data_IF_354463618857
#
_entry.id   IF_354463618857
#
_cell.length_a   1.000
_cell.length_b   1.000
_cell.length_c   1.000
_cell.angle_alpha   90.00
_cell.angle_beta   90.00
_cell.angle_gamma   90.00
#
_symmetry.space_group_name_H-M   'P 1'
#
loop_
_entity.id
_entity.type
_entity.pdbx_description
1 polymer ?
#
# COMPACT_ATOMS: atom_id res chain seq x y z
N UNK A 1 18.15 -9.26 25.63
CA UNK A 1 17.57 -8.76 27.01
C UNK A 1 15.99 -9.62 27.38
N UNK A 2 16.08 -10.75 27.14
CA UNK A 2 14.74 -11.40 27.17
C UNK A 2 14.64 -12.85 28.33
N UNK A 3 15.79 -12.85 28.44
CA UNK A 3 15.55 -13.84 29.37
C UNK A 3 15.78 -14.24 30.92
N UNK A 4 15.67 -12.58 31.64
CA UNK A 4 15.83 -12.60 33.10
C UNK A 4 14.60 -12.14 34.20
N UNK A 5 13.39 -12.43 33.44
CA UNK A 5 12.04 -12.12 34.44
C UNK A 5 11.42 -13.30 34.70
N UNK A 6 11.59 -14.49 33.86
CA UNK A 6 11.06 -15.86 34.25
C UNK A 6 10.92 -16.54 35.80
N UNK A 7 12.11 -15.97 36.67
CA UNK A 7 11.99 -16.41 37.54
C UNK A 7 11.98 -15.81 39.05
N UNK A 8 10.87 -15.06 39.41
CA UNK A 8 10.82 -14.65 40.91
C UNK A 8 9.35 -15.25 40.90
N UNK A 9 9.14 -16.25 41.26
CA UNK A 9 8.04 -16.68 42.60
C UNK A 9 6.77 -16.08 43.42
N UNK A 10 5.87 -16.57 43.04
CA UNK A 10 4.66 -16.33 43.43
C UNK A 10 3.69 -17.73 44.24
N UNK A 11 4.38 -17.95 45.32
CA UNK A 11 4.11 -19.13 46.25
C UNK A 11 2.65 -18.32 46.89
N UNK A 12 1.37 -18.79 46.90
CA UNK A 12 0.51 -18.19 47.53
C UNK A 12 -0.84 -17.63 46.55
N UNK A 13 -1.67 -18.22 46.06
CA UNK A 13 -3.14 -17.54 45.76
C UNK A 13 -3.10 -17.56 43.87
N UNK A 14 -4.54 -18.79 43.80
CA UNK A 14 -4.82 -18.52 42.37
C UNK A 14 -5.43 -17.31 41.59
N UNK A 15 -4.75 -16.22 41.45
CA UNK A 15 -5.30 -14.99 41.32
C UNK A 15 -4.90 -15.44 39.20
N UNK A 16 -5.63 -15.67 38.41
CA UNK A 16 -5.71 -15.93 37.19
C UNK A 16 -5.32 -14.29 36.51
N UNK A 17 -4.13 -13.86 36.02
CA UNK A 17 -3.91 -12.35 35.25
C UNK A 17 -4.28 -12.62 34.48
N UNK A 18 -5.45 -12.01 33.69
CA UNK A 18 -6.33 -12.13 32.38
C UNK A 18 -5.10 -10.89 31.37
N UNK A 19 -3.83 -10.48 32.41
CA UNK A 19 -2.86 -9.91 31.41
C UNK A 19 -1.64 -10.64 30.80
N UNK A 20 -1.84 -11.78 31.25
CA UNK A 20 -1.16 -13.22 30.36
C UNK A 20 -1.50 -13.69 29.40
N UNK A 21 -2.26 -12.76 28.81
CA UNK A 21 -3.02 -13.49 27.70
C UNK A 21 -2.41 -13.04 26.62
N UNK A 22 -1.37 -13.26 26.20
CA UNK A 22 -0.22 -12.88 25.63
C UNK A 22 -0.60 -13.69 24.30
N UNK A 23 -1.36 -14.74 24.58
CA UNK A 23 -2.16 -15.90 23.45
C UNK A 23 -3.26 -15.09 22.87
N UNK A 24 -3.24 -13.92 23.19
CA UNK A 24 -4.84 -13.54 22.35
C UNK A 24 -4.55 -13.67 20.59
N UNK A 25 -3.92 -13.29 19.73
CA UNK A 25 -3.96 -13.61 18.78
C UNK A 25 -4.11 -14.93 18.20
N UNK A 26 -3.09 -16.08 19.07
CA UNK A 26 -3.32 -17.61 18.69
C UNK A 26 -5.25 -17.98 19.36
N UNK A 27 -5.65 -17.91 20.27
CA UNK A 27 -6.71 -17.79 20.37
C UNK A 27 -7.87 -17.15 19.63
N UNK A 28 -7.64 -15.71 19.12
CA UNK A 28 -8.52 -15.19 18.17
C UNK A 28 -8.57 -15.61 17.15
N UNK A 29 -7.51 -16.13 16.23
CA UNK A 29 -7.05 -17.14 15.20
C UNK A 29 -8.17 -18.41 14.91
N UNK A 30 -7.51 -18.79 16.12
CA UNK A 30 -8.34 -20.04 16.61
C UNK A 30 -9.83 -20.08 16.55
N UNK A 31 -10.28 -19.35 17.14
CA UNK A 31 -11.53 -18.98 17.27
C UNK A 31 -12.68 -18.55 15.05
N UNK A 32 -11.74 -17.87 15.49
CA UNK A 32 -11.91 -17.43 14.14
C UNK A 32 -11.61 -18.52 12.59
N UNK A 33 -11.12 -19.29 12.84
CA UNK A 33 -10.75 -20.33 11.87
C UNK A 33 -12.23 -21.04 12.38
N UNK A 34 -12.56 -22.08 13.59
CA UNK A 34 -13.28 -23.12 14.02
C UNK A 34 -14.55 -22.32 13.34
N UNK A 35 -15.19 -21.09 13.98
CA UNK A 35 -16.10 -19.77 12.80
C UNK A 35 -15.99 -19.73 11.63
N UNK A 36 -14.82 -20.68 11.17
CA UNK A 36 -15.05 -20.31 9.05
C UNK A 36 -14.86 -18.71 8.64
N UNK A 37 -14.57 -17.57 9.89
CA UNK A 37 -14.37 -16.55 9.35
C UNK A 37 -13.09 -16.11 8.83
N UNK A 38 -11.72 -16.87 9.93
CA UNK A 38 -10.38 -16.83 8.85
C UNK A 38 -10.80 -17.38 7.57
N UNK A 39 -11.17 -18.35 7.13
CA UNK A 39 -11.15 -18.69 5.58
C UNK A 39 -11.60 -17.79 4.87
N UNK A 40 -13.23 -17.12 5.57
CA UNK A 40 -13.65 -15.64 4.85
C UNK A 40 -13.35 -14.85 4.46
N UNK A 41 -12.27 -14.58 5.99
CA UNK A 41 -11.23 -13.11 5.60
C UNK A 41 -10.43 -13.08 4.47
N UNK A 42 -9.47 -14.66 4.64
CA UNK A 42 -8.27 -14.74 3.44
C UNK A 42 -8.94 -14.74 2.06
N UNK A 43 -10.36 -15.47 1.68
CA UNK A 43 -11.28 -15.21 0.15
C UNK A 43 -11.44 -13.62 0.04
N UNK A 44 -12.23 -13.06 1.22
CA UNK A 44 -12.29 -11.57 0.61
C UNK A 44 -11.18 -10.46 0.30
N UNK A 45 -9.84 -11.17 1.04
CA UNK A 45 -8.96 -9.83 0.87
C UNK A 45 -8.46 -10.51 -0.64
N UNK A 46 -8.35 -11.42 -1.05
CA UNK A 46 -8.22 -11.68 -2.44
C UNK A 46 -9.66 -11.64 -3.58
N UNK A 47 -10.38 -11.34 -2.91
CA UNK A 47 -11.78 -10.97 -3.91
C UNK A 47 -11.69 -9.33 -3.93
N UNK A 48 -10.84 -9.51 -5.02
CA UNK A 48 -10.66 -7.53 -5.61
C UNK A 48 -11.82 -7.15 -6.63
N UNK A 49 -12.28 -6.18 -6.21
CA UNK A 49 -13.32 -5.65 -7.32
C UNK A 49 -12.13 -4.14 -7.26
N UNK A 50 -13.12 -4.08 -8.85
CA UNK A 50 -12.75 -2.86 -9.74
C UNK A 50 -13.81 -1.97 -9.38
N UNK A 51 -13.69 -0.90 -8.99
CA UNK A 51 -14.42 0.06 -8.54
C UNK A 51 -14.38 1.32 -9.75
N UNK A 52 -15.26 1.84 -10.61
CA UNK A 52 -15.06 3.01 -11.26
C UNK A 52 -15.43 4.46 -10.98
N UNK A 53 -15.13 5.59 -10.49
CA UNK A 53 -15.91 6.53 -9.67
C UNK A 53 -15.37 7.36 -10.94
N UNK A 54 -15.96 8.28 -10.81
CA UNK A 54 -16.43 9.29 -11.97
C UNK A 54 -15.99 10.69 -11.54
N UNK A 55 -15.59 11.23 -11.55
CA UNK A 55 -14.96 12.58 -11.44
C UNK A 55 -15.52 14.09 -12.29
N UNK A 56 -16.16 14.80 -11.52
CA UNK A 56 -16.47 16.04 -13.02
C UNK A 56 -15.59 17.01 -12.40
N UNK A 57 -14.74 17.36 -13.28
CA UNK A 57 -13.87 18.58 -13.06
C UNK A 57 -14.26 20.00 -14.19
N UNK A 58 -14.29 21.08 -13.42
CA UNK A 58 -15.10 22.06 -13.72
C UNK A 58 -13.59 22.74 -15.15
N UNK A 59 -13.82 22.78 -16.00
CA UNK A 59 -13.31 23.44 -17.05
C UNK A 59 -12.22 22.44 -17.45
N UNK A 60 -12.39 20.92 -17.10
CA UNK A 60 -11.50 19.71 -18.11
C UNK A 60 -11.37 20.37 -19.35
N UNK A 61 -10.32 20.62 -20.07
CA UNK A 61 -10.23 20.54 -21.35
C UNK A 61 -10.63 19.22 -22.08
N UNK A 62 -11.40 19.52 -23.10
CA UNK A 62 -12.12 18.00 -23.74
C UNK A 62 -11.13 17.15 -24.46
N UNK A 63 -9.81 16.90 -24.95
CA UNK A 63 -9.27 15.86 -24.92
C UNK A 63 -8.62 15.33 -23.85
N UNK A 64 -9.04 15.58 -22.49
CA UNK A 64 -9.26 14.45 -21.35
C UNK A 64 -10.61 13.84 -20.80
N UNK A 65 -11.34 13.89 -21.81
CA UNK A 65 -13.03 13.92 -21.34
C UNK A 65 -12.22 11.99 -21.64
N UNK A 66 -12.86 11.42 -20.18
CA UNK A 66 -12.55 10.33 -20.43
C UNK A 66 -11.68 9.50 -20.01
N UNK A 67 -10.38 10.61 -19.73
CA UNK A 67 -9.07 10.26 -19.49
C UNK A 67 -9.08 9.09 -17.92
N UNK A 68 -8.67 8.33 -17.75
CA UNK A 68 -8.93 7.50 -16.51
C UNK A 68 -7.25 6.85 -16.03
N UNK A 69 -7.54 7.00 -14.48
CA UNK A 69 -6.37 7.06 -13.52
C UNK A 69 -6.92 5.42 -12.88
N UNK A 70 -5.91 4.32 -12.97
CA UNK A 70 -6.07 3.68 -11.86
C UNK A 70 -4.97 3.66 -11.17
N UNK A 71 -6.19 4.22 -9.64
CA UNK A 71 -5.44 4.16 -8.69
C UNK A 71 -5.25 2.85 -7.68
N UNK A 72 -3.71 2.39 -6.98
CA UNK A 72 -3.09 1.39 -6.15
C UNK A 72 -3.19 2.04 -4.89
N UNK A 73 -3.50 1.69 -3.95
CA UNK A 73 -2.84 1.81 -2.56
C UNK A 73 -2.86 0.66 -1.28
N UNK A 74 -2.20 1.11 -0.42
CA UNK A 74 -2.42 0.17 0.60
C UNK A 74 -1.85 -1.61 -0.03
N UNK A 75 -0.93 -1.25 -1.05
CA UNK A 75 -0.21 -2.72 -1.13
C UNK A 75 -0.23 -3.84 -0.10
N UNK A 76 0.88 -3.14 0.40
CA UNK A 76 1.41 -4.18 1.41
C UNK A 76 1.77 -5.50 1.21
N UNK A 77 2.67 -5.43 -0.18
CA UNK A 77 3.28 -6.40 -1.35
C UNK A 77 3.80 -7.97 -0.33
N UNK A 78 4.04 -7.42 0.51
CA UNK A 78 5.59 -8.27 0.91
C UNK A 78 4.61 -9.36 2.41
N UNK A 79 2.88 -8.80 2.28
CA UNK A 79 2.22 -9.49 3.89
C UNK A 79 1.67 -10.85 2.94
N UNK A 80 1.21 -11.06 2.18
CA UNK A 80 1.04 -12.11 1.59
C UNK A 80 1.19 -12.62 0.02
N UNK A 81 1.35 -13.43 -0.54
CA UNK A 81 1.93 -13.43 -2.09
C UNK A 81 0.77 -14.12 -2.53
N UNK A 82 -0.27 -14.35 -2.32
CA UNK A 82 -1.34 -14.81 -3.09
C UNK A 82 -2.28 -13.71 -2.89
N UNK A 83 -2.40 -12.47 -2.09
CA UNK A 83 -2.88 -11.42 -2.22
C UNK A 83 -1.94 -10.43 -3.35
N UNK A 84 -0.64 -10.59 -3.11
CA UNK A 84 0.11 -9.58 -4.62
C UNK A 84 -0.63 -10.56 -6.07
N UNK A 85 -0.67 -11.80 -6.01
CA UNK A 85 -1.12 -12.34 -7.22
C UNK A 85 -2.70 -12.17 -7.77
N UNK A 86 -3.29 -11.50 -6.56
CA UNK A 86 -4.93 -11.33 -6.56
C UNK A 86 -4.56 -10.17 -7.10
N UNK A 87 -3.86 -8.73 -6.73
CA UNK A 87 -3.43 -7.92 -7.39
C UNK A 87 -3.11 -7.74 -8.81
N UNK A 88 -2.15 -8.57 -9.32
CA UNK A 88 -1.93 -8.50 -10.25
C UNK A 88 -2.61 -9.42 -11.27
N UNK A 89 -3.31 -10.26 -11.28
CA UNK A 89 -4.54 -10.64 -11.97
C UNK A 89 -5.65 -9.40 -12.06
N UNK A 90 -6.03 -8.80 -11.42
CA UNK A 90 -6.45 -8.01 -11.50
C UNK A 90 -6.34 -6.69 -12.09
N UNK A 91 -5.31 -6.12 -11.89
CA UNK A 91 -4.96 -5.45 -13.15
C UNK A 91 -4.54 -5.45 -14.16
N UNK A 92 -4.02 -6.64 -14.13
CA UNK A 92 -3.32 -6.95 -15.88
C UNK A 92 -3.79 -6.59 -16.96
N UNK A 93 -5.53 -6.55 -16.90
CA UNK A 93 -6.62 -6.73 -17.85
C UNK A 93 -6.75 -5.57 -17.93
N UNK A 94 -6.96 -4.91 -16.91
CA UNK A 94 -7.52 -3.66 -17.04
C UNK A 94 -7.28 -2.10 -17.89
N UNK A 95 -8.48 -1.57 -18.75
CA UNK A 95 -7.99 -0.56 -19.32
C UNK A 95 -8.29 1.17 -18.67
N UNK A 96 -6.73 1.77 -18.88
CA UNK A 96 -6.04 2.83 -18.37
C UNK A 96 -5.44 3.83 -18.87
N UNK A 97 -5.48 4.98 -19.02
CA UNK A 97 -4.14 5.87 -19.46
C UNK A 97 -3.00 6.15 -18.29
N UNK A 98 -3.46 6.26 -16.97
CA UNK A 98 -2.48 6.16 -15.89
C UNK A 98 -2.48 5.63 -15.05
N UNK A 99 -1.19 4.89 -14.58
CA UNK A 99 -1.35 4.29 -13.07
C UNK A 99 -0.74 5.33 -12.46
N UNK A 100 -1.51 5.63 -10.84
CA UNK A 100 -0.84 6.49 -9.99
C UNK A 100 -0.90 5.11 -8.54
N UNK A 101 -0.24 5.16 -8.09
CA UNK A 101 0.24 4.34 -6.65
C UNK A 101 0.23 4.95 -5.58
N UNK A 102 -0.25 5.32 -4.31
CA UNK A 102 -0.49 6.22 -3.57
C UNK A 102 -0.10 5.87 -1.92
N UNK A 103 0.94 4.88 -1.96
CA UNK A 103 1.57 4.64 -0.51
C UNK A 103 1.59 3.07 -0.19
N UNK A 104 1.92 2.97 0.74
CA UNK A 104 1.52 1.84 2.10
C UNK A 104 2.25 0.24 0.88
N UNK A 105 3.35 0.38 0.60
CA UNK A 105 3.77 -0.45 -0.11
C UNK A 105 3.86 -1.84 0.62
N UNK A 106 4.47 -1.47 1.62
CA UNK A 106 5.16 -2.58 2.82
C UNK A 106 4.13 -2.80 3.85
N UNK A 107 4.52 -4.01 4.78
CA UNK A 107 3.59 -4.10 6.13
C UNK A 107 4.24 -3.54 7.02
N UNK A 108 4.96 -3.61 7.43
CA UNK A 108 6.16 -2.32 8.88
C UNK A 108 6.56 -1.58 8.79
N UNK A 109 6.81 -0.79 9.39
CA UNK A 109 7.22 0.92 9.59
C UNK A 109 8.61 0.31 9.72
N UNK A 110 9.26 -0.35 9.92
CA UNK A 110 10.59 -0.83 10.06
C UNK A 110 11.32 -2.21 9.62
N UNK A 111 12.25 -2.23 9.34
CA UNK A 111 12.66 -3.43 9.27
C UNK A 111 13.47 -3.18 7.32
N UNK A 112 13.86 -4.81 7.03
CA UNK A 112 14.07 -5.06 5.64
C UNK A 112 13.15 -4.27 4.53
N UNK A 113 13.80 -3.91 3.30
CA UNK A 113 12.52 -3.26 2.22
C UNK A 113 12.75 -4.16 1.13
N UNK A 114 13.92 -5.28 1.27
CA UNK A 114 13.72 -5.80 0.37
C UNK A 114 12.74 -7.17 -0.48
N UNK A 115 11.46 -7.36 0.93
CA UNK A 115 10.50 -8.09 0.27
C UNK A 115 9.42 -7.02 -0.56
N UNK A 116 9.50 -6.35 0.08
CA UNK A 116 8.11 -5.03 -0.57
C UNK A 116 9.26 -4.39 -2.08
N UNK A 117 10.42 -4.62 -1.94
CA UNK A 117 10.62 -4.00 -3.31
C UNK A 117 10.61 -5.45 -4.54
N UNK A 118 10.50 -6.45 -3.97
CA UNK A 118 10.60 -7.29 -4.96
C UNK A 118 9.16 -7.67 -5.29
N UNK A 119 8.17 -7.59 -4.42
CA UNK A 119 6.67 -7.51 -5.08
C UNK A 119 6.31 -6.89 -5.79
N UNK A 120 6.90 -5.29 -5.48
CA UNK A 120 6.84 -4.49 -6.42
C UNK A 120 7.55 -4.03 -7.89
N UNK A 121 8.46 -4.74 -7.78
CA UNK A 121 9.29 -5.63 -9.35
C UNK A 121 8.44 -6.40 -9.98
N UNK A 122 7.77 -7.20 -9.20
CA UNK A 122 6.68 -8.42 -10.07
C UNK A 122 5.99 -7.49 -10.21
N UNK A 123 4.86 -6.83 -9.91
CA UNK A 123 4.07 -5.75 -10.08
C UNK A 123 4.21 -5.06 -11.03
N UNK A 124 5.27 -4.32 -11.20
CA UNK A 124 5.96 -3.20 -12.23
C UNK A 124 5.46 -3.88 -13.30
N UNK A 125 5.58 -5.16 -13.74
CA UNK A 125 6.03 -5.80 -15.22
C UNK A 125 4.50 -6.08 -15.45
N UNK A 126 3.26 -5.86 -15.20
CA UNK A 126 2.09 -5.98 -15.51
C UNK A 126 0.99 -4.77 -15.33
N UNK A 127 2.07 -3.47 -14.83
CA UNK A 127 1.36 -1.84 -15.15
C UNK A 127 1.91 -1.63 -16.20
N UNK A 128 0.79 -1.23 -17.03
CA UNK A 128 1.12 -0.17 -18.79
C UNK A 128 1.66 0.96 -18.07
N UNK A 129 2.71 1.38 -19.22
CA UNK A 129 3.62 2.77 -19.05
C UNK A 129 4.42 3.02 -17.91
N UNK A 130 4.46 4.25 -17.12
CA UNK A 130 5.37 4.69 -16.45
C UNK A 130 4.49 4.98 -14.76
N UNK A 131 4.03 4.38 -13.89
CA UNK A 131 3.28 4.75 -13.06
C UNK A 131 3.58 5.72 -12.22
N UNK A 132 2.63 6.92 -11.77
CA UNK A 132 3.57 7.74 -10.75
C UNK A 132 3.09 7.21 -9.45
N UNK A 133 4.02 7.74 -8.50
CA UNK A 133 4.14 7.02 -6.85
C UNK A 133 4.36 7.90 -5.90
N UNK A 134 4.16 7.82 -4.91
CA UNK A 134 4.54 8.63 -3.65
C UNK A 134 4.35 7.93 -2.50
N UNK A 135 5.24 8.02 -1.39
CA UNK A 135 5.48 6.90 -0.19
C UNK A 135 4.27 7.26 0.39
N UNK A 136 3.84 6.41 1.30
CA UNK A 136 3.14 6.36 2.48
C UNK A 136 3.43 5.99 3.61
N UNK A 137 2.92 6.19 4.77
CA UNK A 137 3.66 6.16 6.21
C UNK A 137 4.60 4.70 6.69
N UNK A 138 4.15 3.96 5.76
CA UNK A 138 4.99 2.57 6.06
C UNK A 138 6.04 2.54 4.87
N UNK A 139 6.66 3.36 4.32
CA UNK A 139 7.45 3.47 3.17
C UNK A 139 8.68 4.09 4.11
N UNK A 140 9.65 3.68 3.84
CA UNK A 140 10.80 4.46 4.11
C UNK A 140 11.30 5.10 2.39
N UNK A 141 12.05 6.28 2.70
CA UNK A 141 12.63 6.64 1.53
C UNK A 141 14.18 5.78 0.66
N UNK A 142 14.58 5.17 1.52
CA UNK A 142 15.06 4.27 1.09
C UNK A 142 14.92 3.69 -0.03
N UNK A 143 13.25 3.12 0.17
CA UNK A 143 12.89 2.66 -1.74
C UNK A 143 12.86 3.49 -2.70
N UNK A 144 12.81 4.97 -2.62
CA UNK A 144 12.82 5.61 -3.51
C UNK A 144 14.16 5.20 -4.88
N UNK A 145 14.93 5.30 -4.68
CA UNK A 145 16.02 5.25 -5.58
C UNK A 145 15.72 3.37 -6.32
N UNK A 146 15.47 2.21 -5.64
CA UNK A 146 14.65 1.20 -6.41
C UNK A 146 13.46 1.07 -7.44
N UNK A 147 12.52 1.89 -6.37
CA UNK A 147 11.35 1.87 -7.46
C UNK A 147 11.39 2.87 -8.22
N UNK A 148 12.26 3.82 -8.77
CA UNK A 148 13.19 4.73 -9.50
C UNK A 148 13.52 3.49 -10.65
N UNK A 149 14.74 2.95 -10.18
CA UNK A 149 15.26 1.87 -10.98
C UNK A 149 14.02 0.79 -11.62
N UNK A 150 13.29 0.74 -11.02
CA UNK A 150 12.01 -0.38 -11.57
C UNK A 150 11.18 0.43 -12.96
N UNK A 151 11.63 1.62 -13.00
CA UNK A 151 10.61 2.15 -13.86
C UNK A 151 9.08 2.95 -13.50
N UNK A 152 9.00 3.15 -11.57
CA UNK A 152 8.28 4.02 -11.56
C UNK A 152 8.67 5.42 -11.11
N UNK A 153 8.08 6.71 -11.70
CA UNK A 153 8.48 7.73 -11.17
C UNK A 153 7.60 8.64 -9.83
N UNK A 154 8.58 8.34 -8.78
CA UNK A 154 8.13 9.01 -7.32
C UNK A 154 8.13 10.25 -8.00
N UNK A 155 7.24 10.98 -6.95
CA UNK A 155 6.98 12.34 -7.30
C UNK A 155 7.22 13.33 -5.65
N UNK A 156 7.93 13.23 -5.02
CA UNK A 156 8.83 13.75 -4.07
C UNK A 156 8.08 15.19 -3.84
N UNK A 157 6.77 15.47 -3.27
CA UNK A 157 6.19 16.96 -3.04
C UNK A 157 7.17 17.54 -4.31
N UNK A 158 6.68 17.10 -5.49
CA UNK A 158 6.98 17.28 -7.37
C UNK A 158 5.23 17.38 -7.86
N UNK A 159 5.74 17.78 -9.05
CA UNK A 159 4.46 18.03 -10.28
C UNK A 159 5.13 17.36 -11.32
N UNK A 160 4.23 16.97 -12.00
CA UNK A 160 4.40 16.32 -13.86
C UNK A 160 3.13 16.84 -14.19
N UNK A 161 3.82 17.63 -15.56
CA UNK A 161 2.49 18.13 -16.35
C UNK A 161 2.93 17.05 -17.43
N UNK A 162 1.06 16.36 -17.86
CA UNK A 162 1.31 15.28 -18.70
C UNK A 162 0.21 15.86 -20.14
N UNK A 163 0.90 15.47 -20.77
CA UNK A 163 0.25 15.98 -22.19
C UNK A 163 -0.33 15.53 -22.82
N UNK A 164 -1.47 15.73 -23.42
CA UNK A 164 -2.51 15.21 -24.29
C UNK A 164 -3.07 16.20 -25.43
N UNK A 165 -2.88 15.40 -26.66
CA UNK A 165 -2.42 16.61 -27.82
C UNK A 165 -2.38 17.77 -27.53
N UNK A 166 -3.50 18.95 -27.40
CA UNK A 166 -3.33 20.47 -27.00
C UNK A 166 -3.78 20.81 -26.03
N UNK A 167 -3.86 19.80 -25.02
CA UNK A 167 -4.13 19.84 -23.80
C UNK A 167 -2.83 19.02 -22.48
N UNK A 168 -3.31 20.17 -21.28
CA UNK A 168 -1.88 19.69 -20.22
C UNK A 168 -3.24 18.97 -18.77
N UNK A 169 -2.51 18.11 -17.90
CA UNK A 169 -3.10 17.99 -17.15
C UNK A 169 -2.10 17.80 -15.83
N UNK A 170 -1.72 18.57 -15.07
CA UNK A 170 -1.31 18.49 -14.15
C UNK A 170 -1.25 17.53 -13.09
N UNK A 171 -0.05 16.71 -12.39
CA UNK A 171 -0.57 16.27 -11.45
C UNK A 171 1.09 16.07 -10.53
N UNK A 172 0.27 16.63 -9.19
CA UNK A 172 1.03 16.82 -7.66
C UNK A 172 0.78 15.56 -7.01
N UNK A 173 2.57 15.09 -6.55
CA UNK A 173 2.34 14.34 -5.98
C UNK A 173 3.40 15.14 -4.51
N UNK A 174 2.48 14.82 -3.36
CA UNK A 174 2.90 14.92 -2.00
C UNK A 174 3.12 14.02 -0.69
N UNK A 175 4.34 14.07 -0.34
CA UNK A 175 4.62 13.67 0.90
C UNK A 175 3.72 13.07 1.89
N UNK A 176 4.16 12.41 3.17
CA UNK A 176 3.05 11.75 4.02
C UNK A 176 2.47 12.98 5.10
N UNK A 177 1.85 13.51 5.03
CA UNK A 177 1.59 14.71 6.16
C UNK A 177 1.21 14.33 7.56
N UNK A 178 1.00 13.39 7.30
CA UNK A 178 0.84 12.33 8.93
C UNK A 178 1.78 12.41 9.83
N UNK A 179 2.58 11.10 9.58
CA UNK A 179 3.56 10.74 10.65
C UNK A 179 4.43 11.17 9.96
N UNK A 180 5.23 11.32 9.02
CA UNK A 180 6.50 11.86 9.00
C UNK A 180 6.69 14.01 8.69
N UNK A 181 5.03 14.17 8.63
CA UNK A 181 4.86 15.65 8.18
C UNK A 181 5.75 15.83 7.11
N UNK A 182 6.43 15.39 5.91
CA UNK A 182 7.06 16.00 4.81
C UNK A 182 6.35 16.54 3.53
N UNK A 183 5.01 16.54 4.14
CA UNK A 183 4.21 17.11 3.05
C UNK A 183 4.36 18.27 2.72
N UNK A 184 4.56 18.78 1.19
CA UNK A 184 5.05 20.55 1.20
C UNK A 184 3.94 20.99 -0.02
N UNK A 185 2.60 20.89 0.21
CA UNK A 185 2.03 21.67 -1.12
C UNK A 185 2.46 22.65 -1.99
N UNK A 186 3.39 23.40 -1.56
CA UNK A 186 3.84 24.81 -2.66
C UNK A 186 4.93 24.32 -3.71
N UNK A 187 6.04 23.46 -2.57
CA UNK A 187 6.64 22.89 -3.60
C UNK A 187 6.04 21.93 -4.69
N UNK A 188 5.17 21.26 -4.28
CA UNK A 188 4.15 20.52 -5.36
C UNK A 188 3.29 21.13 -6.38
N UNK A 189 3.45 22.29 -6.71
CA UNK A 189 2.38 23.34 -7.55
C UNK A 189 3.45 24.70 -7.83
#
# INVERSE_FOLDING_TARGET
>A
EHEREALFLSRTGKHVHPENLYSMPGLVRLALSLGGLYQRAVSNSRALRVTRNRFVVPGLPPALEGYTLLQLSDLHVDMDEANLHAVIETVRDLDYDLCVITGDYRRDTWGDIAPAMEGMRRLRTHLKGTPLAILGNHDSVLMVPEMESMGYRMLMNESLCLEREDAALWIAGVDDPHLYQTHDLAAAT
#
